data_IF_514552882481
#
_entry.id   IF_514552882481
#
_cell.length_a   1.000
_cell.length_b   1.000
_cell.length_c   1.000
_cell.angle_alpha   90.00
_cell.angle_beta   90.00
_cell.angle_gamma   90.00
#
_symmetry.space_group_name_H-M   'P 1'
#
loop_
_entity.id
_entity.type
_entity.pdbx_description
1 polymer ?
#
# COMPACT_ATOMS: atom_id res chain seq x y z
N UNK A 1 -11.11 -14.40 3.91
CA UNK A 1 -10.16 -14.92 3.52
C UNK A 1 -9.47 -16.25 4.24
N UNK A 2 -8.96 -16.17 5.18
CA UNK A 2 -7.90 -17.52 5.53
C UNK A 2 -9.25 -18.55 5.20
N UNK A 3 -10.38 -18.45 5.06
CA UNK A 3 -11.07 -19.75 4.92
C UNK A 3 -10.73 -20.58 3.13
N UNK A 4 -10.58 -19.51 2.48
CA UNK A 4 -10.53 -19.99 1.03
C UNK A 4 -8.66 -19.98 0.23
N UNK A 5 -8.22 -19.47 1.57
CA UNK A 5 -7.04 -20.08 1.65
C UNK A 5 -6.77 -21.39 2.04
N UNK A 6 -7.50 -21.62 3.17
CA UNK A 6 -6.71 -22.97 3.76
C UNK A 6 -7.57 -24.37 2.80
N UNK A 7 -8.79 -23.65 2.25
CA UNK A 7 -9.85 -24.50 1.39
C UNK A 7 -8.38 -24.88 0.38
N UNK A 8 -7.93 -23.79 -0.87
CA UNK A 8 -6.91 -23.51 -1.50
C UNK A 8 -5.49 -25.07 -1.09
N UNK A 9 -5.50 -24.96 0.42
CA UNK A 9 -4.16 -25.22 0.47
C UNK A 9 -4.44 -26.79 0.78
N UNK A 10 -5.37 -26.92 0.96
CA UNK A 10 -6.61 -28.55 1.01
C UNK A 10 -6.37 -29.04 -0.27
N UNK A 11 -7.11 -28.37 -0.92
CA UNK A 11 -7.73 -28.94 -2.40
C UNK A 11 -6.70 -28.75 -3.44
N UNK A 12 -5.18 -28.24 -2.83
CA UNK A 12 -3.41 -28.44 -3.61
C UNK A 12 -4.04 -28.15 -4.75
N UNK A 13 -4.87 -27.41 -5.15
CA UNK A 13 -4.38 -25.89 -6.33
C UNK A 13 -3.44 -25.06 -5.83
N UNK A 14 -2.75 -24.86 -7.27
CA UNK A 14 -1.33 -24.51 -6.91
C UNK A 14 -1.21 -22.74 -6.78
N UNK A 15 -0.62 -22.85 -5.39
CA UNK A 15 -0.56 -21.96 -4.81
C UNK A 15 0.58 -21.17 -5.87
N UNK A 16 0.78 -19.42 -5.73
CA UNK A 16 1.49 -18.97 -6.30
C UNK A 16 3.06 -18.57 -5.33
N UNK A 17 3.45 -20.17 -4.94
CA UNK A 17 4.56 -20.01 -3.34
C UNK A 17 5.85 -19.04 -3.69
N UNK A 18 6.29 -19.46 -4.98
CA UNK A 18 7.57 -18.62 -5.19
C UNK A 18 7.28 -17.03 -5.44
N UNK A 19 5.73 -16.83 -5.92
CA UNK A 19 5.66 -14.78 -5.35
C UNK A 19 5.27 -14.73 -4.37
N UNK A 20 4.57 -15.08 -3.61
CA UNK A 20 4.12 -14.82 -2.21
C UNK A 20 5.25 -14.86 -1.10
N UNK A 21 6.49 -15.92 -1.59
CA UNK A 21 7.96 -15.93 -0.63
C UNK A 21 8.65 -14.45 -0.92
N UNK A 22 8.74 -14.39 -2.51
CA UNK A 22 9.20 -13.11 -2.78
C UNK A 22 8.34 -11.80 -2.23
N UNK A 23 7.21 -11.35 -2.20
CA UNK A 23 6.66 -10.18 -1.77
C UNK A 23 6.63 -10.55 0.17
N UNK A 24 7.25 -11.37 0.47
CA UNK A 24 6.84 -11.83 1.62
C UNK A 24 8.12 -11.57 2.40
N UNK A 25 9.31 -11.66 1.88
CA UNK A 25 10.50 -11.40 2.43
C UNK A 25 10.50 -9.90 1.89
N UNK A 26 10.37 -9.69 1.14
CA UNK A 26 10.55 -8.38 0.47
C UNK A 26 9.90 -7.58 1.78
N UNK A 27 8.75 -7.33 2.24
CA UNK A 27 8.00 -6.55 3.14
C UNK A 27 8.51 -7.04 4.72
N UNK A 28 9.36 -7.79 4.73
CA UNK A 28 9.78 -8.57 6.19
C UNK A 28 10.95 -7.80 5.92
N UNK A 29 12.11 -7.44 4.37
CA UNK A 29 13.02 -6.90 4.95
C UNK A 29 12.93 -5.23 4.94
N UNK A 30 11.27 -4.89 4.19
CA UNK A 30 11.46 -3.55 4.47
C UNK A 30 11.06 -3.05 5.26
N UNK A 31 10.21 -3.83 5.78
CA UNK A 31 9.81 -3.56 7.66
C UNK A 31 10.92 -3.73 8.79
N UNK A 32 11.94 -4.79 8.77
CA UNK A 32 12.68 -4.37 9.53
C UNK A 32 13.60 -3.60 9.11
N UNK A 33 14.36 -3.01 7.59
CA UNK A 33 15.37 -2.07 7.61
C UNK A 33 14.32 -0.86 8.25
N UNK A 34 13.01 -0.49 8.23
CA UNK A 34 12.57 1.02 8.69
C UNK A 34 12.44 0.62 10.21
N UNK A 35 12.27 -0.33 10.64
CA UNK A 35 12.35 -0.33 12.38
C UNK A 35 14.25 0.16 12.62
N UNK A 36 15.23 -0.56 12.08
CA UNK A 36 16.39 -0.16 12.14
C UNK A 36 16.55 1.36 11.87
N UNK A 37 15.73 1.88 10.67
CA UNK A 37 15.91 3.37 10.69
C UNK A 37 15.43 4.18 11.79
N UNK A 38 14.31 4.01 12.15
CA UNK A 38 13.91 4.07 13.88
C UNK A 38 14.59 4.20 14.68
N UNK A 39 15.60 3.93 15.05
CA UNK A 39 16.04 3.20 16.16
C UNK A 39 16.56 4.78 17.15
N UNK A 40 16.83 5.78 16.40
CA UNK A 40 17.28 7.04 16.66
C UNK A 40 16.38 7.86 17.40
N UNK A 41 15.07 7.42 17.59
CA UNK A 41 14.02 7.79 18.13
C UNK A 41 13.12 6.78 19.09
N UNK A 42 13.56 5.87 19.25
CA UNK A 42 13.11 4.34 20.04
C UNK A 42 14.16 5.18 21.20
N UNK A 43 15.52 5.75 21.00
CA UNK A 43 16.45 6.30 21.82
C UNK A 43 15.61 7.04 23.37
N UNK A 44 14.60 7.43 22.90
CA UNK A 44 13.83 8.81 23.43
C UNK A 44 13.07 8.38 24.50
N UNK A 45 12.70 6.79 23.99
CA UNK A 45 11.87 6.25 24.99
C UNK A 45 12.27 4.74 26.33
N UNK A 46 14.15 4.88 26.09
CA UNK A 46 15.32 4.43 26.69
C UNK A 46 14.45 4.70 28.03
N UNK A 47 14.56 4.09 29.05
CA UNK A 47 14.63 3.64 30.41
C UNK A 47 16.28 3.55 30.67
N UNK A 48 16.40 4.61 31.68
CA UNK A 48 17.85 4.70 31.69
C UNK A 48 18.10 3.40 32.85
N UNK A 49 17.21 3.10 33.61
CA UNK A 49 17.06 1.84 34.60
C UNK A 49 18.21 0.38 34.02
N UNK A 50 17.45 0.17 33.12
CA UNK A 50 18.33 -1.09 32.30
C UNK A 50 19.38 -0.79 31.58
N UNK A 51 20.19 -1.91 31.31
CA UNK A 51 21.53 -2.05 30.20
C UNK A 51 21.12 -1.25 29.21
N UNK A 52 21.97 -0.39 28.52
CA UNK A 52 21.87 0.21 27.07
C UNK A 52 21.93 -1.64 26.15
N UNK A 53 22.64 -2.25 26.65
CA UNK A 53 22.83 -3.45 25.86
C UNK A 53 21.85 -4.42 25.81
N UNK A 54 20.76 -4.09 26.92
CA UNK A 54 19.55 -4.94 26.72
C UNK A 54 18.34 -4.58 25.85
N UNK A 55 17.97 -2.73 25.91
CA UNK A 55 17.61 -2.35 25.53
C UNK A 55 18.00 -2.51 24.07
N UNK A 56 18.83 -2.46 23.61
CA UNK A 56 19.66 -2.31 22.35
C UNK A 56 19.25 -3.74 21.68
N UNK A 57 19.29 -4.92 22.20
CA UNK A 57 18.85 -6.45 22.38
C UNK A 57 17.86 -6.46 21.71
N UNK A 58 16.91 -6.14 22.96
CA UNK A 58 15.21 -6.05 22.92
C UNK A 58 14.60 -5.25 21.91
N UNK A 59 15.06 -4.36 21.43
CA UNK A 59 14.57 -3.37 19.64
C UNK A 59 15.03 -4.33 18.77
N UNK A 60 15.99 -5.15 18.45
CA UNK A 60 16.70 -5.77 17.40
C UNK A 60 15.62 -7.27 17.25
N UNK A 61 15.30 -7.80 18.37
CA UNK A 61 14.68 -9.29 18.97
C UNK A 61 13.29 -8.75 18.23
N UNK A 62 12.53 -7.69 18.60
CA UNK A 62 11.54 -7.29 18.54
C UNK A 62 10.81 -6.27 16.98
N UNK A 63 12.05 -6.23 17.05
CA UNK A 63 12.10 -5.72 15.05
C UNK A 63 12.08 -6.74 14.15
N UNK A 64 13.07 -7.60 14.32
CA UNK A 64 12.91 -8.85 13.72
C UNK A 64 11.75 -9.77 13.92
N UNK A 65 11.35 -10.13 15.47
CA UNK A 65 9.64 -10.93 15.33
C UNK A 65 8.78 -10.22 14.40
N UNK A 66 8.39 -8.48 14.16
CA UNK A 66 7.88 -7.70 13.65
C UNK A 66 7.91 -8.42 12.01
N UNK A 67 9.27 -8.13 11.60
CA UNK A 67 9.51 -8.13 10.05
C UNK A 67 9.08 -9.85 9.65
N UNK A 68 9.04 -11.07 11.01
CA UNK A 68 8.85 -12.34 10.37
C UNK A 68 7.09 -12.36 10.26
N UNK A 69 6.23 -11.74 11.08
CA UNK A 69 4.75 -11.38 11.57
C UNK A 69 4.63 -11.04 10.23
N UNK A 70 5.20 -9.31 9.43
CA UNK A 70 5.25 -8.92 8.60
C UNK A 70 5.11 -9.65 7.04
N UNK A 71 6.44 -10.55 7.17
CA UNK A 71 6.34 -11.15 5.76
C UNK A 71 5.64 -12.41 5.85
N UNK A 72 5.04 -12.79 6.88
CA UNK A 72 4.14 -13.92 6.73
C UNK A 72 2.48 -13.67 6.34
N UNK A 73 2.10 -12.17 6.98
CA UNK A 73 1.19 -11.79 6.25
C UNK A 73 1.08 -11.54 4.88
N UNK A 74 1.98 -11.32 4.82
CA UNK A 74 2.04 -10.69 3.15
C UNK A 74 2.35 -11.93 2.21
N UNK A 75 2.80 -13.04 2.66
CA UNK A 75 2.84 -14.10 2.41
C UNK A 75 1.33 -14.55 1.86
N UNK A 76 0.63 -14.78 2.93
CA UNK A 76 -0.94 -15.17 3.00
C UNK A 76 -1.86 -14.49 2.20
N UNK A 77 -1.49 -12.87 1.95
CA UNK A 77 -2.49 -12.16 1.85
C UNK A 77 -2.00 -12.43 -0.60
N UNK A 78 -0.71 -12.18 -0.53
CA UNK A 78 -0.59 -12.66 -1.92
C UNK A 78 -0.60 -13.90 -2.27
N UNK A 79 -0.86 -15.21 -1.00
CA UNK A 79 -1.43 -16.57 -1.85
C UNK A 79 -2.81 -16.73 -1.85
N UNK A 80 -3.39 -15.85 -1.14
CA UNK A 80 -4.70 -15.43 -1.02
C UNK A 80 -5.34 -14.58 -2.14
N UNK A 81 -5.04 -13.60 -2.65
CA UNK A 81 -5.27 -12.49 -3.30
C UNK A 81 -5.27 -12.80 -4.81
N UNK A 82 -4.04 -13.50 -5.35
CA UNK A 82 -3.30 -13.37 -6.57
C UNK A 82 -4.10 -14.64 -7.44
N UNK A 83 -4.87 -15.59 -6.78
CA UNK A 83 -5.49 -16.65 -7.22
C UNK A 83 -7.15 -16.48 -7.49
N UNK A 84 -7.39 -15.59 -6.19
CA UNK A 84 -9.09 -14.81 -6.32
C UNK A 84 -8.72 -13.85 -7.52
N UNK A 85 -7.69 -13.11 -7.57
CA UNK A 85 -7.72 -12.10 -8.51
C UNK A 85 -7.59 -12.76 -10.14
N UNK A 86 -7.09 -13.70 -10.09
CA UNK A 86 -7.20 -14.61 -11.78
C UNK A 86 -7.95 -15.45 -11.96
N UNK A 87 -9.12 -15.70 -11.08
CA UNK A 87 -10.37 -16.45 -11.26
C UNK A 87 -11.69 -15.25 -11.80
N UNK A 88 -11.05 -14.13 -10.89
CA UNK A 88 -12.15 -12.90 -11.34
C UNK A 88 -12.00 -12.31 -12.68
N UNK A 89 -10.64 -11.98 -12.96
CA UNK A 89 -10.17 -11.80 -14.17
C UNK A 89 -9.06 -12.45 -14.97
N UNK A 90 -9.12 -13.24 -15.94
CA UNK A 90 -8.40 -13.57 -16.28
C UNK A 90 -7.87 -13.33 -17.44
N UNK A 91 -8.60 -12.58 -17.91
CA UNK A 91 -7.59 -11.48 -19.07
C UNK A 91 -7.33 -10.68 -19.05
N UNK A 92 -6.81 -10.25 -17.49
CA UNK A 92 -5.68 -9.39 -17.09
C UNK A 92 -4.51 -9.95 -17.14
N UNK A 93 -3.70 -9.08 -16.87
CA UNK A 93 -2.26 -9.50 -16.88
C UNK A 93 -2.13 -10.23 -15.03
N UNK A 94 -1.36 -11.56 -14.90
CA UNK A 94 -1.09 -11.39 -13.67
C UNK A 94 0.12 -11.12 -12.98
N UNK A 95 0.25 -10.66 -11.54
CA UNK A 95 1.19 -10.50 -11.18
C UNK A 95 2.49 -11.22 -11.44
N UNK A 96 2.48 -12.48 -11.21
CA UNK A 96 3.77 -13.80 -11.12
C UNK A 96 4.07 -13.51 -12.77
N UNK A 97 3.00 -12.97 -14.09
CA UNK A 97 4.15 -12.85 -15.11
C UNK A 97 4.27 -11.47 -15.48
N UNK A 98 3.98 -10.32 -14.53
CA UNK A 98 4.69 -8.64 -14.26
C UNK A 98 6.13 -9.11 -14.51
N UNK A 99 6.71 -9.43 -13.36
CA UNK A 99 8.17 -9.56 -13.25
C UNK A 99 8.90 -10.58 -14.15
N UNK A 100 8.29 -11.49 -14.94
CA UNK A 100 9.12 -11.70 -16.06
C UNK A 100 9.71 -11.03 -17.13
N UNK A 101 10.63 -11.17 -18.09
CA UNK A 101 11.23 -10.25 -18.51
C UNK A 101 10.42 -9.50 -20.16
N UNK A 102 9.41 -10.74 -20.22
CA UNK A 102 8.60 -10.97 -21.29
C UNK A 102 7.16 -9.92 -20.73
N UNK A 103 7.04 -9.67 -19.50
CA UNK A 103 5.90 -9.41 -19.24
C UNK A 103 6.28 -7.99 -18.54
N UNK A 104 7.40 -7.16 -18.36
CA UNK A 104 7.95 -6.06 -18.13
C UNK A 104 7.87 -5.50 -19.54
N UNK A 105 8.17 -6.39 -20.85
CA UNK A 105 7.79 -5.49 -22.26
C UNK A 105 6.86 -5.71 -22.76
N UNK A 106 5.97 -5.90 -21.84
CA UNK A 106 4.48 -5.90 -22.35
C UNK A 106 3.90 -4.76 -22.63
N UNK A 107 2.80 -4.69 -23.60
CA UNK A 107 1.93 -3.75 -23.59
C UNK A 107 1.14 -3.53 -22.59
N UNK A 108 0.95 -4.47 -21.78
CA UNK A 108 -0.50 -4.37 -20.86
C UNK A 108 0.36 -3.71 -19.60
N UNK A 109 1.32 -4.06 -19.13
CA UNK A 109 2.57 -3.97 -18.05
C UNK A 109 2.80 -1.95 -18.33
N UNK A 110 3.56 -1.96 -19.48
CA UNK A 110 3.38 0.00 -20.10
C UNK A 110 2.25 0.24 -19.63
N UNK A 111 1.02 0.00 -20.15
CA UNK A 111 0.14 0.86 -20.43
C UNK A 111 -0.29 1.47 -18.59
N UNK A 112 -0.17 -0.22 -17.50
CA UNK A 112 -0.22 -0.32 -16.60
C UNK A 112 0.34 1.10 -15.41
N UNK A 113 1.67 1.25 -15.98
CA UNK A 113 2.73 2.14 -15.56
C UNK A 113 2.22 3.72 -16.03
N UNK A 114 2.34 3.53 -17.52
CA UNK A 114 1.60 5.24 -17.52
C UNK A 114 0.39 5.50 -16.76
N UNK A 115 -0.85 4.52 -16.44
CA UNK A 115 -2.11 5.10 -16.41
C UNK A 115 -2.17 4.81 -14.50
N UNK A 116 -1.36 3.93 -14.12
CA UNK A 116 -0.65 4.04 -12.95
C UNK A 116 -0.26 5.19 -11.91
N UNK A 117 0.85 5.60 -12.96
CA UNK A 117 1.46 7.23 -12.53
C UNK A 117 0.41 8.70 -12.94
N UNK A 118 -0.70 8.48 -14.40
CA UNK A 118 -1.34 9.43 -14.52
C UNK A 118 -2.54 9.25 -13.34
N UNK A 119 -2.63 8.43 -13.09
CA UNK A 119 -3.88 8.20 -11.85
C UNK A 119 -3.27 9.10 -9.95
N UNK A 120 -2.21 9.16 -10.39
CA UNK A 120 -1.29 9.91 -8.94
C UNK A 120 -1.94 11.33 -9.17
N UNK A 121 -1.41 11.96 -10.15
CA UNK A 121 -1.89 13.25 -10.33
C UNK A 121 -3.32 13.40 -10.65
N UNK A 122 -3.90 12.35 -11.07
CA UNK A 122 -5.58 12.34 -10.94
C UNK A 122 -5.60 12.79 -8.99
N UNK A 123 -5.29 11.77 -8.74
CA UNK A 123 -5.56 11.16 -7.43
C UNK A 123 -5.90 12.24 -6.80
N UNK A 124 -4.36 13.11 -6.35
CA UNK A 124 -4.14 14.36 -5.86
C UNK A 124 -5.28 15.88 -6.21
N UNK A 125 -5.19 15.97 -8.04
CA UNK A 125 -6.03 16.99 -7.94
C UNK A 125 -8.25 16.43 -7.20
N UNK A 126 -7.97 15.42 -7.39
CA UNK A 126 -9.25 14.53 -7.20
C UNK A 126 -9.55 15.54 -5.51
N UNK A 127 -8.71 14.88 -4.89
CA UNK A 127 -8.65 14.95 -3.23
C UNK A 127 -8.50 16.57 -2.94
N UNK A 128 -7.74 17.19 -3.99
CA UNK A 128 -8.03 19.00 -3.55
C UNK A 128 -9.39 19.88 -3.70
N UNK A 129 -10.01 18.92 -4.96
CA UNK A 129 -11.04 19.52 -5.57
C UNK A 129 -12.20 19.15 -4.18
N UNK A 130 -12.44 17.50 -4.32
CA UNK A 130 -13.04 17.54 -2.68
C UNK A 130 -12.94 18.15 -2.10
N UNK A 131 -12.00 18.34 -1.20
CA UNK A 131 -12.09 18.70 -0.03
C UNK A 131 -12.17 20.66 -0.11
N UNK A 132 -12.05 21.18 -1.29
CA UNK A 132 -12.43 22.55 -1.49
C UNK A 132 -13.86 22.48 -1.72
N UNK A 133 -14.26 21.73 -2.32
CA UNK A 133 -15.99 21.37 -2.98
C UNK A 133 -16.73 21.23 -1.06
N UNK A 134 -16.06 20.23 -0.18
CA UNK A 134 -16.07 19.88 1.40
C UNK A 134 -16.39 20.85 2.31
N UNK A 135 -15.15 22.16 2.12
CA UNK A 135 -15.32 23.08 2.62
C UNK A 135 -16.09 24.43 2.53
N UNK A 136 -16.57 24.39 1.29
CA UNK A 136 -18.01 25.17 1.57
C UNK A 136 -19.13 24.86 1.92
N UNK A 137 -18.88 23.50 1.82
CA UNK A 137 -20.14 23.19 2.89
C UNK A 137 -20.01 22.55 4.34
N UNK A 138 -19.14 23.03 4.91
CA UNK A 138 -19.03 23.08 6.18
C UNK A 138 -17.79 21.34 6.62
N UNK A 139 -17.55 20.69 5.92
CA UNK A 139 -16.72 19.83 6.26
C UNK A 139 -15.06 20.42 6.50
N UNK A 140 -14.71 19.48 7.20
CA UNK A 140 -13.08 20.37 7.83
C UNK A 140 -12.21 18.48 7.54
N UNK A 141 -10.51 19.31 7.44
CA UNK A 141 -9.77 17.81 7.58
C UNK A 141 -8.56 18.81 8.03
N UNK A 142 -7.87 18.08 8.94
CA UNK A 142 -6.45 18.96 9.25
C UNK A 142 -5.38 18.57 8.12
N UNK A 143 -4.59 19.33 8.11
CA UNK A 143 -3.38 19.42 7.64
C UNK A 143 -2.64 18.97 8.49
N UNK A 144 -2.47 17.57 8.38
CA UNK A 144 -1.40 17.35 9.47
C UNK A 144 -0.10 17.21 8.90
N UNK A 145 0.87 16.99 9.33
CA UNK A 145 2.17 16.59 8.62
C UNK A 145 2.63 15.08 9.65
N UNK A 146 2.44 14.31 9.07
CA UNK A 146 2.32 12.73 9.68
C UNK A 146 3.88 12.45 9.81
N UNK A 147 4.81 12.77 9.02
CA UNK A 147 6.19 12.40 9.22
C UNK A 147 7.57 13.22 9.21
N UNK A 148 6.98 14.42 10.53
CA UNK A 148 7.93 15.05 11.13
C UNK A 148 9.31 14.14 11.17
N UNK A 149 8.89 13.07 11.63
CA UNK A 149 9.75 12.69 12.85
C UNK A 149 10.92 11.70 11.78
N UNK A 150 10.41 11.60 10.35
CA UNK A 150 11.43 11.15 9.28
C UNK A 150 12.85 11.78 9.50
N UNK A 151 12.88 13.06 9.68
CA UNK A 151 14.03 13.68 9.13
C UNK A 151 15.07 14.00 9.98
N UNK A 152 14.52 12.77 11.50
CA UNK A 152 15.97 12.45 12.08
C UNK A 152 16.43 10.92 12.04
N UNK A 153 15.82 10.23 10.71
CA UNK A 153 15.97 9.17 10.75
C UNK A 153 17.57 9.13 9.65
N UNK A 154 18.40 7.89 9.33
CA UNK A 154 19.22 8.11 8.56
C UNK A 154 19.14 7.29 7.16
N UNK A 155 18.16 6.55 6.79
CA UNK A 155 17.75 5.82 5.91
C UNK A 155 16.39 6.49 4.74
N UNK A 156 16.06 7.53 5.06
CA UNK A 156 14.91 8.24 5.23
C UNK A 156 14.00 7.65 3.76
N UNK A 157 14.64 6.79 2.62
CA UNK A 157 14.20 6.77 1.67
C UNK A 157 13.47 4.95 1.64
N UNK A 158 14.20 4.42 2.94
CA UNK A 158 13.49 3.28 3.82
C UNK A 158 11.94 3.18 3.69
N UNK A 159 11.78 4.29 4.63
CA UNK A 159 10.20 4.91 5.17
C UNK A 159 9.76 5.03 4.03
N UNK A 160 9.82 5.57 3.05
CA UNK A 160 9.47 6.12 1.96
C UNK A 160 8.46 4.73 0.83
N UNK A 161 10.08 3.85 1.13
CA UNK A 161 9.15 2.85 0.14
C UNK A 161 8.62 2.05 1.09
N UNK A 162 8.82 1.63 2.34
CA UNK A 162 8.43 0.63 3.21
C UNK A 162 6.49 1.11 3.12
N UNK A 163 6.24 2.02 3.40
CA UNK A 163 5.19 2.72 3.51
C UNK A 163 4.34 2.63 2.65
N UNK A 164 4.94 2.57 0.66
CA UNK A 164 4.06 3.00 -0.03
C UNK A 164 3.85 1.42 -0.24
N UNK A 165 4.68 0.78 -0.26
CA UNK A 165 4.89 -0.67 -0.46
C UNK A 165 3.55 -1.55 0.52
N UNK A 166 3.67 -1.03 1.74
CA UNK A 166 2.73 -1.38 2.51
C UNK A 166 1.53 -1.06 2.53
N UNK A 167 1.10 0.02 1.72
CA UNK A 167 -0.39 0.60 1.83
C UNK A 167 -0.67 0.02 0.22
N UNK A 168 0.10 0.07 -0.63
CA UNK A 168 -0.55 -0.55 -2.07
C UNK A 168 -0.36 -1.85 -1.76
N UNK A 169 0.36 -2.94 -0.91
CA UNK A 169 0.03 -4.27 -1.64
C UNK A 169 -0.98 -4.73 -0.47
N UNK A 170 -1.04 -4.03 1.23
CA UNK A 170 -1.91 -4.24 1.52
C UNK A 170 -3.48 -4.38 1.40
N UNK A 171 -3.48 -3.13 1.07
CA UNK A 171 -4.79 -2.45 0.24
C UNK A 171 -5.60 -3.20 -0.99
N UNK A 172 -4.77 -2.60 -2.04
CA UNK A 172 -5.14 -3.37 -3.33
C UNK A 172 -5.27 -4.80 -2.99
N UNK A 173 -4.47 -5.77 -2.70
CA UNK A 173 -4.64 -7.13 -2.62
C UNK A 173 -5.86 -7.38 -1.59
N UNK A 174 -6.15 -6.73 -0.37
CA UNK A 174 -6.88 -7.25 0.31
C UNK A 174 -8.59 -6.47 -1.14
N UNK A 175 -8.80 -5.73 -1.10
CA UNK A 175 -10.47 -4.60 -1.67
C UNK A 175 -10.18 -5.09 -2.91
N UNK A 176 -9.24 -4.73 -4.11
CA UNK A 176 -9.66 -4.66 -5.69
C UNK A 176 -9.04 -6.52 -5.91
N UNK A 177 -8.00 -6.94 -5.90
CA UNK A 177 -7.81 -8.24 -5.88
C UNK A 177 -8.45 -9.45 -5.48
N UNK A 178 -8.81 -9.67 -4.30
CA UNK A 178 -9.33 -10.48 -3.33
C UNK A 178 -11.39 -9.86 -3.13
N UNK A 179 -11.50 -8.85 -2.72
CA UNK A 179 -12.58 -8.42 -1.96
C UNK A 179 -14.19 -8.53 -3.34
N UNK A 180 -13.35 -7.69 -4.64
CA UNK A 180 -13.88 -7.76 -5.45
C UNK A 180 -14.37 -8.92 -6.31
N UNK A 181 -13.53 -9.56 -6.52
CA UNK A 181 -13.95 -11.33 -7.33
C UNK A 181 -14.36 -12.06 -6.24
N UNK A 182 -14.08 -12.21 -5.09
CA UNK A 182 -15.13 -12.66 -3.94
C UNK A 182 -16.74 -12.06 -3.94
N UNK A 183 -17.12 -11.07 -3.71
CA UNK A 183 -18.46 -10.22 -3.52
C UNK A 183 -19.07 -10.23 -4.35
N UNK A 184 -18.31 -10.25 -5.87
CA UNK A 184 -18.71 -10.81 -7.15
C UNK A 184 -19.80 -12.00 -6.97
N UNK A 185 -19.08 -13.23 -6.64
CA UNK A 185 -19.49 -14.83 -6.41
C UNK A 185 -20.47 -14.54 -5.29
N UNK A 186 -20.52 -13.52 -4.23
CA UNK A 186 -21.38 -13.68 -3.46
C UNK A 186 -22.82 -12.66 -4.02
N UNK A 187 -22.76 -11.64 -4.45
CA UNK A 187 -23.81 -11.17 -5.26
C UNK A 187 -23.95 -11.17 -6.65
N UNK A 188 -23.64 -11.75 -7.35
CA UNK A 188 -23.89 -12.03 -8.72
C UNK A 188 -23.52 -10.71 -9.53
N UNK A 189 -23.21 -9.42 -8.78
CA UNK A 189 -23.15 -8.33 -9.56
C UNK A 189 -22.32 -7.85 -9.31
N UNK A 190 -21.11 -7.60 -10.54
CA UNK A 190 -19.47 -7.03 -10.67
C UNK A 190 -19.72 -5.33 -10.34
N UNK A 191 -20.73 -4.66 -10.60
CA UNK A 191 -20.93 -3.15 -9.85
C UNK A 191 -20.88 -3.43 -8.69
N UNK A 192 -22.20 -3.73 -8.34
CA UNK A 192 -22.39 -3.98 -6.62
C UNK A 192 -20.95 -4.14 -5.93
N UNK A 193 -20.48 -5.22 -6.47
CA UNK A 193 -18.97 -6.11 -5.90
C UNK A 193 -17.89 -5.01 -5.61
N UNK A 194 -18.40 -4.06 -6.56
CA UNK A 194 -16.69 -3.27 -6.63
C UNK A 194 -17.11 -1.71 -5.86
N UNK A 195 -18.65 -1.53 -5.65
CA UNK A 195 -18.77 -0.36 -4.83
C UNK A 195 -18.59 -0.79 -3.64
N UNK A 196 -19.37 -2.32 -2.82
CA UNK A 196 -19.20 -2.63 -1.55
C UNK A 196 -17.89 -2.91 -1.30
N UNK A 197 -16.67 -3.06 -2.21
CA UNK A 197 -15.56 -3.15 -1.35
C UNK A 197 -14.63 -1.72 -1.54
N UNK A 198 -15.33 -1.14 -2.29
CA UNK A 198 -14.66 0.75 -2.50
C UNK A 198 -15.11 1.19 -1.06
N UNK A 199 -16.33 1.00 -0.91
CA UNK A 199 -16.63 1.74 0.36
C UNK A 199 -16.86 0.95 1.71
N UNK A 200 -16.11 0.02 1.77
CA UNK A 200 -15.59 -0.82 2.87
C UNK A 200 -14.01 -0.49 3.06
N UNK A 201 -13.35 -0.24 1.77
CA UNK A 201 -12.09 0.05 1.95
C UNK A 201 -12.00 1.64 2.42
N UNK A 202 -13.10 2.66 1.78
CA UNK A 202 -12.97 4.03 2.22
C UNK A 202 -13.44 3.84 3.68
N UNK A 203 -14.47 3.35 4.06
CA UNK A 203 -14.63 3.63 5.40
C UNK A 203 -13.86 3.34 6.56
N UNK A 204 -12.67 2.48 6.57
CA UNK A 204 -11.67 2.00 7.57
C UNK A 204 -10.72 3.11 7.71
N UNK A 205 -11.11 4.67 7.24
CA UNK A 205 -10.30 5.87 7.38
C UNK A 205 -11.23 6.54 7.93
N UNK A 206 -12.50 5.94 8.25
CA UNK A 206 -13.37 7.12 8.77
C UNK A 206 -12.84 7.72 10.83
N UNK A 207 -11.77 6.58 11.22
CA UNK A 207 -11.37 7.59 12.31
C UNK A 207 -10.43 8.31 12.13
N UNK A 208 -9.98 9.00 11.27
CA UNK A 208 -9.15 10.34 11.00
C UNK A 208 -9.90 11.40 11.16
N UNK A 209 -9.25 12.37 12.56
CA UNK A 209 -9.75 13.66 12.87
C UNK A 209 -10.65 14.23 11.94
N UNK A 210 -11.65 13.97 11.45
CA UNK A 210 -12.36 14.64 10.07
C UNK A 210 -13.78 14.93 10.40
N UNK A 211 -13.93 16.07 9.93
CA UNK A 211 -15.47 16.81 10.25
C UNK A 211 -16.25 16.93 9.02
N UNK A 212 -17.27 16.24 8.90
CA UNK A 212 -17.92 15.17 10.05
C UNK A 212 -17.64 13.76 9.65
N UNK A 213 -17.45 13.25 10.87
CA UNK A 213 -16.75 11.76 10.78
C UNK A 213 -16.60 10.48 9.52
N UNK A 214 -17.00 10.86 8.69
CA UNK A 214 -17.58 10.10 7.57
C UNK A 214 -17.30 10.46 6.28
N UNK A 215 -16.99 11.43 6.63
CA UNK A 215 -16.54 12.20 5.37
C UNK A 215 -15.43 11.58 4.43
N UNK A 216 -14.25 11.30 5.00
CA UNK A 216 -13.30 10.56 4.40
C UNK A 216 -13.45 9.62 3.73
N UNK A 217 -14.49 8.69 4.43
CA UNK A 217 -15.04 6.98 4.24
C UNK A 217 -15.81 7.37 2.72
N UNK A 218 -16.44 8.89 2.62
CA UNK A 218 -17.39 8.78 1.50
C UNK A 218 -16.36 9.37 0.08
N UNK A 219 -14.92 10.36 0.60
CA UNK A 219 -13.95 10.40 -0.22
C UNK A 219 -13.26 9.25 -0.87
N UNK A 220 -12.32 8.42 0.03
CA UNK A 220 -12.00 7.43 -0.05
C UNK A 220 -13.03 6.54 -0.80
N UNK A 221 -14.22 6.20 -0.40
CA UNK A 221 -14.90 5.17 -1.18
C UNK A 221 -15.59 5.46 -2.63
N UNK A 222 -15.34 6.96 -2.89
CA UNK A 222 -16.05 7.79 -3.84
C UNK A 222 -14.60 6.75 -5.09
N UNK A 223 -13.10 7.52 -4.76
CA UNK A 223 -12.19 7.32 -5.72
C UNK A 223 -11.96 5.78 -5.42
N UNK A 224 -11.92 4.77 -4.75
CA UNK A 224 -11.91 3.31 -4.44
C UNK A 224 -13.04 2.86 -5.90
N UNK A 225 -14.21 3.37 -6.22
CA UNK A 225 -14.51 2.99 -6.94
C UNK A 225 -14.13 3.01 -8.52
N UNK A 226 -13.76 4.89 -8.57
CA UNK A 226 -13.04 5.34 -9.99
C UNK A 226 -12.14 4.31 -10.15
N UNK A 227 -10.92 3.79 -9.09
CA UNK A 227 -9.63 2.93 -9.06
C UNK A 227 -9.94 1.93 -9.29
N UNK A 228 -11.36 0.94 -8.94
CA UNK A 228 -11.49 -0.10 -9.08
C UNK A 228 -11.29 -0.34 -10.63
N UNK A 229 -12.62 1.14 -11.21
CA UNK A 229 -12.97 0.38 -12.46
C UNK A 229 -11.55 0.97 -13.43
N UNK A 230 -10.41 1.69 -13.56
CA UNK A 230 -9.39 1.33 -13.72
C UNK A 230 -8.30 0.03 -13.54
N UNK A 231 -8.51 -0.44 -12.41
CA UNK A 231 -8.39 -1.86 -12.34
C UNK A 231 -9.00 -2.89 -13.04
N UNK A 232 -9.99 -2.69 -13.48
CA UNK A 232 -10.95 -3.77 -14.51
C UNK A 232 -10.60 -3.81 -15.58
N UNK A 233 -9.99 -2.53 -15.91
CA UNK A 233 -9.38 -1.94 -17.35
C UNK A 233 -7.82 -2.26 -17.67
N UNK A 234 -6.86 -1.91 -16.35
CA UNK A 234 -5.33 -1.86 -16.92
C UNK A 234 -5.17 -2.99 -15.90
N UNK A 235 -5.70 -3.68 -15.18
CA UNK A 235 -5.19 -4.71 -14.13
C UNK A 235 -4.80 -4.04 -13.02
N UNK A 236 -3.98 -5.02 -11.69
CA UNK A 236 -4.19 -4.86 -10.40
C UNK A 236 -2.72 -4.08 -10.44
N UNK A 237 -1.52 -3.95 -11.57
CA UNK A 237 -0.49 -3.46 -11.56
C UNK A 237 -0.88 -1.99 -11.41
N UNK A 238 -1.45 -1.45 -12.43
CA UNK A 238 -1.84 0.22 -12.13
C UNK A 238 -2.23 0.61 -10.92
N UNK A 239 -3.16 0.05 -10.45
CA UNK A 239 -3.11 0.36 -8.91
C UNK A 239 -2.08 0.65 -8.18
N UNK A 240 -2.03 -0.56 -8.08
CA UNK A 240 -0.70 -1.23 -6.92
C UNK A 240 0.48 0.39 -7.40
N UNK A 241 0.89 0.73 -8.77
CA UNK A 241 1.79 1.52 -9.00
C UNK A 241 1.07 3.00 -8.38
N UNK A 242 -0.59 3.44 -8.79
CA UNK A 242 -1.05 3.98 -8.44
C UNK A 242 -0.59 4.47 -7.08
N UNK A 243 -1.45 3.77 -6.14
CA UNK A 243 -1.65 3.27 -4.28
C UNK A 243 0.43 4.00 -3.82
N UNK A 244 0.67 3.05 -4.82
CA UNK A 244 2.66 3.18 -3.77
C UNK A 244 3.26 5.04 -4.02
N UNK A 245 2.60 5.06 -5.45
CA UNK A 245 3.37 6.57 -5.42
C UNK A 245 2.76 7.58 -4.79
N UNK A 246 1.04 7.67 -4.76
CA UNK A 246 0.24 8.81 -3.79
C UNK A 246 1.11 8.78 -2.13
N UNK A 247 1.19 7.02 -1.66
CA UNK A 247 1.79 6.92 -0.29
C UNK A 247 3.30 7.79 -0.33
N UNK A 248 4.08 7.57 -1.18
CA UNK A 248 5.45 7.57 -1.27
C UNK A 248 6.02 8.80 -1.51
N UNK A 249 5.16 9.61 -2.31
CA UNK A 249 4.79 11.02 -2.35
C UNK A 249 4.67 11.90 -1.46
N UNK A 250 3.74 11.47 -0.26
CA UNK A 250 2.93 11.83 0.89
C UNK A 250 4.01 11.65 1.82
N UNK A 251 4.96 10.56 2.05
CA UNK A 251 5.98 10.12 2.48
C UNK A 251 7.23 10.91 2.46
N UNK A 252 7.63 11.12 1.36
CA UNK A 252 8.76 12.06 0.80
C UNK A 252 8.74 13.55 0.63
N UNK A 253 6.84 14.15 0.52
CA UNK A 253 6.94 15.19 0.48
C UNK A 253 7.63 16.56 1.56
N UNK A 254 8.12 15.84 2.84
CA UNK A 254 8.56 16.64 3.74
C UNK A 254 10.22 16.39 3.28
N UNK A 255 10.88 15.34 2.69
CA UNK A 255 11.84 15.51 2.19
C UNK A 255 12.44 16.05 0.77
N UNK A 256 11.61 16.25 0.10
CA UNK A 256 11.74 16.85 -0.76
C UNK A 256 11.88 18.20 -0.83
N UNK A 257 11.17 18.87 0.42
CA UNK A 257 11.24 20.30 0.70
C UNK A 257 12.73 20.96 1.68
N UNK A 258 13.49 19.42 1.60
CA UNK A 258 14.83 20.03 2.59
C UNK A 258 15.87 20.75 1.96
N UNK A 259 16.39 21.88 2.66
CA UNK A 259 17.75 22.17 2.52
C UNK A 259 18.96 21.13 2.20
N UNK A 260 18.82 20.00 2.90
CA UNK A 260 20.03 18.70 2.96
C UNK A 260 20.01 18.31 2.11
N UNK A 261 20.68 18.57 0.87
CA UNK A 261 20.90 17.70 -0.84
C UNK A 261 20.71 16.16 -0.30
N UNK A 262 20.83 14.90 0.77
CA UNK A 262 21.03 13.98 0.93
C UNK A 262 19.40 13.29 0.93
N UNK A 263 18.67 14.59 1.86
CA UNK A 263 17.16 14.34 2.03
C UNK A 263 16.01 14.52 0.62
N UNK A 264 16.41 15.51 -0.08
CA UNK A 264 15.99 15.78 -0.77
C UNK A 264 15.98 15.10 -2.51
N UNK A 265 17.29 14.39 -2.50
CA UNK A 265 17.74 13.08 -3.28
C UNK A 265 17.17 12.10 -2.63
N UNK A 266 17.04 11.37 -1.85
CA UNK A 266 16.51 10.10 -0.96
C UNK A 266 14.84 10.20 -0.94
N UNK A 267 13.96 11.74 -1.12
CA UNK A 267 13.10 11.89 -1.45
C UNK A 267 12.35 11.54 -2.86
N UNK A 268 13.39 12.45 -3.82
CA UNK A 268 13.37 12.40 -5.36
C UNK A 268 12.90 11.22 -5.71
N UNK A 269 14.25 10.22 -5.23
CA UNK A 269 14.37 8.90 -5.72
C UNK A 269 12.96 8.00 -5.36
N UNK A 270 12.56 7.92 -4.08
CA UNK A 270 11.49 7.15 -3.58
C UNK A 270 10.16 7.53 -4.37
N UNK A 271 9.76 8.62 -4.40
CA UNK A 271 8.48 9.13 -5.02
C UNK A 271 8.66 9.37 -6.46
N UNK A 272 9.54 9.02 -7.34
CA UNK A 272 10.15 9.32 -8.50
C UNK A 272 10.01 7.48 -8.81
N UNK A 273 10.59 6.70 -8.23
CA UNK A 273 10.65 5.21 -8.67
C UNK A 273 9.91 4.75 -9.21
N UNK A 274 8.45 4.99 -9.51
CA UNK A 274 7.64 4.26 -10.38
C UNK A 274 7.74 5.06 -11.76
N UNK A 275 8.88 5.99 -11.96
CA UNK A 275 8.98 6.58 -13.31
C UNK A 275 10.13 5.71 -14.19
N UNK A 276 10.74 4.98 -13.75
CA UNK A 276 11.86 4.16 -14.14
C UNK A 276 11.13 2.74 -14.32
#
# INVERSE_FOLDING_TARGET
MAIMLIRRLIDRRSLPVRLSVGFGTAMAVLHFLNEMNTFSLAKFSYRTTDPYSSFVAGYVRDGLLDAVGTGTLFFLLIAASEPAYRQGFPALISLRRCFSWQGLRSRSFFMANVVGIGLTFFFFAYQTIFYLAANKLGAWAPAETKFSNELNTRLPWVAALYIGSLAALSEEMQFRAFAVPFLKKLTRSWPLALVLSAFNWGFLHSAYPNQPFFIRGVEVGVAGVIIGLVMLRFGIVATLIWHYSVDAVYTAFLLLRSSNHYLMISGAITAGIMLI
#
